data_IF_506433661883
#
_entry.id   IF_506433661883
#
_cell.length_a   1.000
_cell.length_b   1.000
_cell.length_c   1.000
_cell.angle_alpha   90.00
_cell.angle_beta   90.00
_cell.angle_gamma   90.00
#
_symmetry.space_group_name_H-M   'P 1'
#
loop_
_entity.id
_entity.type
_entity.pdbx_description
1 polymer ?
#
# COMPACT_ATOMS: atom_id res chain seq x y z
N UNK A 1 19.23 10.74 -22.01
CA UNK A 1 18.14 11.04 -22.32
C UNK A 1 17.23 9.81 -22.09
N UNK A 2 17.24 8.80 -22.89
CA UNK A 2 15.95 7.70 -22.21
C UNK A 2 15.73 7.22 -20.91
N UNK A 3 16.30 7.10 -20.17
CA UNK A 3 16.32 7.29 -18.65
C UNK A 3 15.53 7.82 -18.28
N UNK A 4 16.02 9.12 -18.22
CA UNK A 4 15.16 10.33 -17.96
C UNK A 4 13.65 10.22 -18.33
N UNK A 5 12.89 9.86 -18.95
CA UNK A 5 11.89 9.50 -19.99
C UNK A 5 11.37 8.62 -18.83
N UNK A 6 11.76 7.32 -19.22
CA UNK A 6 11.47 6.11 -18.42
C UNK A 6 11.28 6.17 -16.63
N UNK A 7 11.93 7.15 -16.09
CA UNK A 7 11.65 7.75 -14.82
C UNK A 7 10.72 8.08 -14.57
N UNK A 8 10.25 9.78 -15.63
CA UNK A 8 9.30 10.01 -15.27
C UNK A 8 8.00 9.25 -15.85
N UNK A 9 8.17 8.58 -16.86
CA UNK A 9 7.09 7.56 -16.92
C UNK A 9 6.86 6.74 -15.74
N UNK A 10 7.71 6.32 -14.77
CA UNK A 10 7.48 5.29 -13.94
C UNK A 10 7.04 6.55 -12.79
N UNK A 11 7.44 7.39 -12.55
CA UNK A 11 6.68 8.37 -11.36
C UNK A 11 5.68 8.71 -11.79
N UNK A 12 5.26 8.66 -13.17
CA UNK A 12 3.28 9.30 -13.04
C UNK A 12 2.76 8.31 -12.92
N UNK A 13 3.19 7.05 -13.55
CA UNK A 13 2.27 5.91 -13.56
C UNK A 13 2.21 5.52 -11.47
N UNK A 14 3.12 5.73 -11.07
CA UNK A 14 3.24 4.92 -9.92
C UNK A 14 2.53 6.16 -8.78
N UNK A 15 2.76 7.47 -8.98
CA UNK A 15 2.26 8.17 -8.70
C UNK A 15 0.54 8.14 -9.02
N UNK A 16 0.01 7.88 -10.48
CA UNK A 16 -1.50 7.78 -10.45
C UNK A 16 -1.98 6.89 -9.30
N UNK A 17 -1.29 5.73 -9.47
CA UNK A 17 -1.48 4.61 -8.84
C UNK A 17 -1.72 4.87 -7.41
N UNK A 18 -0.37 5.11 -6.85
CA UNK A 18 -0.50 5.31 -5.43
C UNK A 18 -1.50 6.57 -5.04
N UNK A 19 -1.92 7.20 -6.06
CA UNK A 19 -2.78 8.29 -4.80
C UNK A 19 -4.43 7.51 -5.56
N UNK A 20 -4.55 6.46 -5.90
CA UNK A 20 -5.73 5.73 -6.70
C UNK A 20 -6.09 4.83 -5.01
N UNK A 21 -4.61 3.74 -5.41
CA UNK A 21 -4.80 2.91 -3.86
C UNK A 21 -4.27 3.56 -2.27
N UNK A 22 -3.51 4.42 -2.39
CA UNK A 22 -3.21 4.78 -1.34
C UNK A 22 -1.78 3.92 -0.62
N UNK A 23 -1.21 3.07 -1.45
CA UNK A 23 -0.47 1.80 -0.95
C UNK A 23 1.52 3.19 -0.75
N UNK A 24 0.98 4.44 -1.15
CA UNK A 24 2.09 4.90 -1.17
C UNK A 24 3.70 4.64 -1.80
N UNK A 25 3.63 4.31 -3.31
CA UNK A 25 4.02 4.42 -4.67
C UNK A 25 5.17 3.10 -4.53
N UNK A 26 5.95 3.04 -3.91
CA UNK A 26 6.87 2.04 -3.73
C UNK A 26 7.05 0.40 -3.91
N UNK A 27 5.69 0.35 -3.88
CA UNK A 27 5.03 -1.00 -4.91
C UNK A 27 5.47 -1.49 -5.99
N UNK A 28 5.25 -0.26 -6.73
CA UNK A 28 4.81 0.36 -8.11
C UNK A 28 6.66 0.64 -8.60
N UNK A 29 7.09 1.32 -7.41
CA UNK A 29 8.63 2.17 -8.14
C UNK A 29 9.62 0.72 -7.73
N UNK A 30 9.65 0.40 -7.10
CA UNK A 30 11.02 -0.65 -6.69
C UNK A 30 10.51 -1.75 -7.75
N UNK A 31 9.94 -2.40 -8.26
CA UNK A 31 10.05 -3.53 -9.14
C UNK A 31 10.46 -2.70 -10.97
N UNK A 32 9.48 -1.67 -10.73
CA UNK A 32 9.56 -0.84 -12.57
C UNK A 32 11.26 -0.41 -12.75
N UNK A 33 11.54 -0.28 -11.34
CA UNK A 33 13.34 0.07 -11.25
C UNK A 33 13.86 -0.91 -11.55
N UNK A 34 13.58 -1.78 -10.66
CA UNK A 34 14.66 -3.12 -11.34
C UNK A 34 14.64 -3.80 -12.16
N UNK A 35 13.27 -3.58 -12.83
CA UNK A 35 13.05 -4.63 -14.00
C UNK A 35 13.62 -3.66 -15.83
N UNK A 36 13.04 -2.24 -15.34
CA UNK A 36 13.03 -1.43 -16.68
C UNK A 36 14.58 -0.89 -16.52
N UNK A 37 15.43 -0.70 -15.54
CA UNK A 37 16.38 0.25 -15.55
C UNK A 37 17.46 -0.72 -14.59
N UNK A 38 17.47 -1.98 -14.69
CA UNK A 38 18.84 -2.67 -13.92
C UNK A 38 18.79 -2.31 -12.58
N UNK A 39 18.10 -1.64 -11.73
CA UNK A 39 18.75 -1.51 -10.47
C UNK A 39 18.79 -2.46 -9.37
N UNK A 40 20.04 -2.29 -8.40
CA UNK A 40 19.90 -3.05 -7.82
C UNK A 40 18.76 -3.10 -6.66
N UNK A 41 18.19 -4.41 -5.83
CA UNK A 41 17.04 -4.05 -5.14
C UNK A 41 17.43 -3.09 -3.97
N UNK A 42 18.56 -2.54 -3.55
CA UNK A 42 18.51 -1.89 -2.53
C UNK A 42 18.48 -0.19 -2.89
N UNK A 43 19.38 -0.01 -3.93
CA UNK A 43 19.15 1.23 -5.00
C UNK A 43 17.60 1.54 -5.50
N UNK A 44 16.86 0.71 -5.79
CA UNK A 44 15.53 0.79 -5.86
C UNK A 44 14.90 1.07 -4.81
N UNK A 45 15.23 0.93 -3.37
CA UNK A 45 14.33 1.12 -2.73
C UNK A 45 14.61 2.41 -1.75
N UNK A 46 15.90 2.80 -1.81
CA UNK A 46 16.71 3.67 -1.44
C UNK A 46 16.25 4.82 -2.10
N UNK A 47 16.33 4.50 -4.05
CA UNK A 47 15.23 5.54 -4.70
C UNK A 47 14.05 5.96 -4.19
N UNK A 48 12.76 4.85 -3.60
CA UNK A 48 11.66 4.94 -3.82
C UNK A 48 11.64 5.95 -1.94
N UNK A 49 12.25 5.10 -1.28
CA UNK A 49 12.30 6.24 0.19
C UNK A 49 12.89 7.82 -0.28
N UNK A 50 13.57 7.80 -1.09
CA UNK A 50 14.05 9.37 -1.29
C UNK A 50 12.94 10.36 -1.68
N UNK A 51 12.09 9.42 -2.72
CA UNK A 51 10.80 10.12 -3.33
C UNK A 51 9.86 10.32 -2.55
N UNK A 52 9.61 9.31 -1.37
CA UNK A 52 8.76 9.83 0.09
C UNK A 52 9.14 10.72 0.96
N UNK A 53 10.73 10.89 0.83
CA UNK A 53 10.94 12.36 1.62
C UNK A 53 10.73 13.23 1.14
N UNK A 54 10.01 13.39 0.06
CA UNK A 54 9.64 14.90 -0.70
C UNK A 54 8.01 14.92 -0.29
N UNK A 55 7.45 15.86 -0.28
CA UNK A 55 6.19 16.33 0.01
C UNK A 55 5.44 15.59 -1.37
N UNK A 56 5.60 14.50 -1.91
CA UNK A 56 4.89 14.27 -3.21
C UNK A 56 3.68 13.97 -3.32
N UNK A 57 3.08 13.10 -2.21
CA UNK A 57 2.03 13.11 -1.40
C UNK A 57 1.14 13.85 -1.09
N UNK A 58 1.44 15.36 -0.90
CA UNK A 58 0.66 16.38 -0.49
C UNK A 58 -0.70 16.64 -1.04
N UNK A 59 -0.93 16.51 -2.52
CA UNK A 59 -2.10 17.22 -2.98
C UNK A 59 -3.09 15.84 -3.00
N UNK A 60 -2.63 14.97 -2.99
CA UNK A 60 -3.47 13.60 -2.81
C UNK A 60 -3.86 13.12 -1.52
N UNK A 61 -3.21 13.96 -0.16
CA UNK A 61 -3.55 13.77 1.44
C UNK A 61 -4.94 15.15 1.33
N UNK A 62 -4.47 16.07 1.05
CA UNK A 62 -5.08 17.40 0.77
C UNK A 62 -6.88 16.84 0.23
N UNK A 63 -6.77 16.33 -0.48
CA UNK A 63 -7.95 15.84 -1.76
C UNK A 63 -8.69 15.06 -0.60
N UNK A 64 -8.25 14.09 0.18
CA UNK A 64 -8.75 13.15 1.34
C UNK A 64 -9.11 14.32 2.25
N UNK A 65 -8.11 14.64 2.76
CA UNK A 65 -8.53 15.65 4.07
C UNK A 65 -9.81 16.23 4.32
N UNK A 66 -9.81 17.17 2.56
CA UNK A 66 -11.50 17.68 2.71
C UNK A 66 -12.25 16.81 2.42
N UNK A 67 -12.25 15.12 2.02
CA UNK A 67 -13.28 14.46 1.91
C UNK A 67 -13.57 14.22 3.45
N UNK A 68 -12.99 14.17 4.84
CA UNK A 68 -12.92 13.94 6.14
C UNK A 68 -12.65 12.82 5.92
N UNK A 69 -11.57 11.83 5.40
CA UNK A 69 -10.83 10.64 5.38
C UNK A 69 -9.89 10.47 6.48
N UNK A 70 -9.54 11.27 6.11
CA UNK A 70 -7.88 11.83 6.81
C UNK A 70 -8.07 11.84 8.57
N UNK A 71 -7.71 11.42 9.70
CA UNK A 71 -7.71 11.56 10.59
C UNK A 71 -6.13 12.31 11.37
N UNK A 72 -5.65 13.34 11.38
CA UNK A 72 -4.71 13.54 11.90
C UNK A 72 -3.54 13.41 12.65
N UNK A 73 -4.55 12.73 14.04
CA UNK A 73 -4.36 11.97 15.26
C UNK A 73 -3.85 10.85 15.16
N UNK A 74 -4.34 10.18 14.13
CA UNK A 74 -3.87 8.65 13.96
C UNK A 74 -2.25 8.63 12.70
N UNK A 75 -2.37 9.44 11.63
CA UNK A 75 -0.96 10.60 10.88
C UNK A 75 0.09 10.27 11.89
N UNK A 76 -0.36 11.06 12.65
CA UNK A 76 1.13 11.35 13.61
C UNK A 76 1.77 10.54 14.16
N UNK A 77 0.72 9.42 15.43
CA UNK A 77 1.10 8.43 16.03
C UNK A 77 1.62 7.17 15.39
N UNK A 78 0.83 7.24 13.67
CA UNK A 78 1.33 5.87 12.86
C UNK A 78 2.82 6.65 12.19
N UNK A 79 3.34 7.79 11.71
CA UNK A 79 4.16 8.48 11.41
C UNK A 79 5.29 8.40 12.45
N UNK A 80 4.95 8.99 13.68
CA UNK A 80 6.05 8.46 14.82
C UNK A 80 6.35 7.07 15.32
N UNK A 81 5.62 6.07 15.23
CA UNK A 81 5.82 4.83 14.97
C UNK A 81 6.86 4.33 13.68
N UNK A 82 6.37 4.50 12.94
CA UNK A 82 6.90 4.28 11.32
C UNK A 82 8.64 4.82 11.09
N UNK A 83 8.96 6.16 11.63
CA UNK A 83 9.86 6.66 11.73
C UNK A 83 11.02 5.54 12.45
N UNK A 84 10.45 5.41 14.00
CA UNK A 84 11.14 4.69 14.62
C UNK A 84 11.23 3.10 14.12
N UNK A 85 10.45 2.45 13.39
CA UNK A 85 9.97 1.18 12.23
C UNK A 85 11.18 1.48 11.08
N UNK A 86 11.25 2.02 10.48
CA UNK A 86 12.48 2.40 9.64
C UNK A 86 13.63 2.90 9.80
N UNK A 87 14.35 2.85 10.90
CA UNK A 87 15.53 2.83 11.29
C UNK A 87 15.90 1.21 11.08
N UNK A 88 15.08 0.66 11.91
CA UNK A 88 15.71 -0.92 12.22
C UNK A 88 15.05 -1.45 10.94
N UNK A 89 14.11 -1.23 10.13
CA UNK A 89 13.84 -2.17 8.76
C UNK A 89 14.68 -1.78 8.02
N UNK A 90 15.99 -0.57 7.64
CA UNK A 90 16.67 0.15 6.88
C UNK A 90 17.90 -1.08 6.99
N UNK A 91 18.47 -0.62 8.64
CA UNK A 91 19.18 -1.51 8.79
C UNK A 91 19.79 -2.95 8.57
N UNK A 92 18.09 -3.34 9.24
CA UNK A 92 18.15 -5.15 8.56
C UNK A 92 18.25 -5.65 6.95
N UNK A 93 17.57 -4.25 6.26
CA UNK A 93 17.81 -4.46 4.90
C UNK A 93 19.39 -4.24 4.18
N UNK A 94 19.98 -3.50 4.81
CA UNK A 94 21.43 -3.58 4.70
C UNK A 94 22.07 -4.61 5.00
N UNK A 95 21.59 -5.25 6.08
CA UNK A 95 22.53 -6.56 6.43
C UNK A 95 22.29 -7.37 5.17
N UNK A 96 21.13 -7.77 5.11
CA UNK A 96 21.07 -8.56 3.74
C UNK A 96 21.41 -8.70 2.29
N UNK A 97 21.50 -10.10 1.87
CA UNK A 97 21.79 -9.68 0.49
C UNK A 97 20.59 -9.56 -0.76
N UNK A 98 21.34 -8.74 -1.57
CA UNK A 98 20.08 -8.36 -2.58
C UNK A 98 19.01 -9.06 -3.11
N UNK A 99 19.73 -10.18 -3.00
CA UNK A 99 18.46 -11.35 -3.07
C UNK A 99 17.81 -11.61 -1.91
N UNK A 100 17.91 -11.84 -0.96
CA UNK A 100 16.84 -11.98 0.00
C UNK A 100 16.10 -10.81 0.27
N UNK A 101 16.36 -9.76 0.29
CA UNK A 101 15.61 -8.39 0.18
C UNK A 101 14.60 -8.71 -0.69
N UNK A 102 15.23 -9.12 -2.23
CA UNK A 102 14.27 -9.00 -3.03
C UNK A 102 12.87 -10.13 -3.03
N UNK A 103 13.28 -11.54 -2.53
CA UNK A 103 12.38 -12.62 -2.07
C UNK A 103 11.51 -12.31 -0.73
N UNK A 104 12.02 -11.77 0.42
CA UNK A 104 10.95 -11.17 1.40
C UNK A 104 9.93 -9.81 0.78
N UNK A 105 10.69 -8.96 -0.27
CA UNK A 105 9.77 -7.68 -0.82
C UNK A 105 8.78 -8.91 -1.46
N UNK A 106 9.05 -10.00 -2.14
CA UNK A 106 7.91 -10.98 -3.10
C UNK A 106 7.03 -11.61 -2.24
N UNK A 107 7.56 -12.42 -1.44
CA UNK A 107 6.51 -12.98 -0.42
C UNK A 107 5.75 -12.32 0.29
N UNK A 108 6.03 -10.60 0.69
CA UNK A 108 5.22 -9.46 1.34
C UNK A 108 3.91 -9.60 0.65
N UNK A 109 4.42 -8.92 -0.51
CA UNK A 109 3.70 -8.76 -1.82
C UNK A 109 2.50 -10.16 -2.28
N UNK A 110 3.24 -11.10 -2.59
CA UNK A 110 2.00 -12.51 -2.51
C UNK A 110 1.43 -12.19 -1.56
N UNK A 111 1.71 -12.52 -0.31
CA UNK A 111 1.12 -12.37 0.88
C UNK A 111 -0.29 -11.81 0.93
N UNK A 112 -0.11 -10.50 0.95
CA UNK A 112 -1.19 -8.84 0.63
C UNK A 112 -2.08 -9.26 -0.49
N UNK A 113 -1.90 -9.44 -2.04
CA UNK A 113 -2.21 -9.92 -2.67
C UNK A 113 -3.38 -11.15 -2.52
N UNK A 114 -2.35 -12.04 -2.33
CA UNK A 114 -3.48 -13.22 -1.74
C UNK A 114 -4.66 -12.69 -0.97
N UNK A 115 -4.59 -12.23 0.34
CA UNK A 115 -4.91 -11.79 1.47
C UNK A 115 -6.44 -11.26 0.75
N UNK A 116 -6.02 -10.29 0.14
CA UNK A 116 -7.08 -8.91 -0.37
C UNK A 116 -7.93 -9.86 -1.52
N UNK A 117 -7.68 -11.00 -2.10
CA UNK A 117 -8.15 -11.30 -3.40
C UNK A 117 -9.54 -12.66 -2.83
N UNK A 118 -8.90 -13.37 -1.68
CA UNK A 118 -9.46 -14.76 -1.35
C UNK A 118 -10.05 -14.54 0.33
N UNK A 119 -9.06 -13.72 1.05
CA UNK A 119 -10.08 -13.74 2.11
C UNK A 119 -10.85 -11.99 2.42
N UNK A 120 -11.00 -11.21 1.58
CA UNK A 120 -11.84 -9.78 1.84
C UNK A 120 -13.54 -10.31 1.07
N UNK A 121 -13.14 -11.11 -0.22
CA UNK A 121 -14.30 -11.48 -1.02
C UNK A 121 -15.15 -12.52 0.34
N UNK A 122 -14.25 -13.58 0.86
CA UNK A 122 -15.10 -14.43 1.77
C UNK A 122 -15.18 -13.98 3.03
N UNK A 123 -15.17 -12.87 3.46
CA UNK A 123 -15.55 -12.63 4.75
C UNK A 123 -16.80 -11.58 4.60
N UNK A 124 -16.75 -10.95 3.14
CA UNK A 124 -17.72 -10.09 2.31
C UNK A 124 -19.00 -10.67 2.21
N UNK A 125 -19.02 -11.97 1.74
CA UNK A 125 -19.63 -13.12 1.53
C UNK A 125 -20.51 -13.26 3.27
N UNK A 126 -19.71 -13.88 3.79
CA UNK A 126 -20.08 -14.21 5.18
C UNK A 126 -21.04 -13.17 5.76
N UNK A 127 -20.74 -11.93 6.22
CA UNK A 127 -21.31 -10.46 6.53
C UNK A 127 -22.51 -10.40 5.88
N UNK A 128 -22.73 -10.68 4.68
CA UNK A 128 -23.78 -10.32 3.60
C UNK A 128 -24.84 -11.86 3.59
N UNK A 129 -24.39 -12.65 4.22
CA UNK A 129 -25.49 -13.83 4.39
C UNK A 129 -25.81 -13.97 5.72
N UNK A 130 -25.26 -13.40 6.58
CA UNK A 130 -25.77 -12.95 8.35
C UNK A 130 -26.83 -11.84 7.99
N UNK A 131 -26.71 -10.75 7.52
CA UNK A 131 -27.17 -9.52 7.16
C UNK A 131 -28.96 -9.93 6.45
N UNK A 132 -28.61 -11.14 5.58
CA UNK A 132 -29.92 -11.27 5.25
C UNK A 132 -30.47 -12.79 5.76
N UNK A 133 -29.82 -13.41 7.16
CA UNK A 133 -30.49 -14.21 7.95
C UNK A 133 -30.43 -13.19 9.41
N UNK A 134 -30.58 -12.24 9.76
CA UNK A 134 -31.03 -11.33 10.47
C UNK A 134 -32.26 -10.53 9.84
N UNK A 135 -32.38 -10.06 8.91
CA UNK A 135 -33.43 -9.57 8.32
C UNK A 135 -34.52 -10.62 7.75
N UNK A 136 -34.47 -11.46 7.45
CA UNK A 136 -35.47 -12.97 7.41
C UNK A 136 -35.94 -12.97 8.51
N UNK A 137 -35.15 -12.65 9.76
CA UNK A 137 -36.06 -13.06 10.87
C UNK A 137 -37.06 -12.19 11.60
N UNK A 138 -36.43 -10.60 11.13
CA UNK A 138 -36.83 -9.74 11.68
C UNK A 138 -38.59 -9.73 10.54
N UNK A 139 -38.39 -10.18 9.80
CA UNK A 139 -39.39 -10.33 8.78
C UNK A 139 -40.41 -11.46 9.33
N UNK A 140 -39.96 -12.41 9.60
CA UNK A 140 -40.96 -13.31 10.34
C UNK A 140 -41.78 -12.99 11.47
N UNK A 141 -40.73 -12.19 12.22
CA UNK A 141 -41.32 -11.75 14.04
C UNK A 141 -42.35 -10.57 13.60
N UNK A 142 -42.28 -10.11 12.63
CA UNK A 142 -43.23 -9.02 12.20
C UNK A 142 -44.25 -9.30 11.88
N UNK A 143 -44.52 -10.95 11.39
CA UNK A 143 -45.82 -11.22 10.43
C UNK A 143 -46.55 -11.94 11.69
N UNK A 144 -45.95 -12.44 12.58
CA UNK A 144 -46.45 -13.40 13.74
C UNK A 144 -47.03 -12.24 14.90
N UNK A 145 -46.87 -10.79 15.12
CA UNK A 145 -46.92 -9.86 16.32
C UNK A 145 -48.82 -9.54 15.01
#
# INVERSE_FOLDING_TARGET
MYTYIILILIGLVAGFISGLIGIGGGVFIVPALVMLLGYSQKAAQGTSLGILLLPVGILAVYKYYQHGYVNPGSVLVMAGAFFVGSLFGSQLAMSWSDQLVKKAFAIILLIISLKMLVLDDYLARREREKHNQSEKITEVSKKIT
#
